data_IF_298692546976
#
_entry.id   IF_298692546976
#
_cell.length_a   1.000
_cell.length_b   1.000
_cell.length_c   1.000
_cell.angle_alpha   90.00
_cell.angle_beta   90.00
_cell.angle_gamma   90.00
#
_symmetry.space_group_name_H-M   'P 1'
#
loop_
_entity.id
_entity.type
_entity.pdbx_description
1 polymer ?
#
# COMPACT_ATOMS: atom_id res chain seq x y z
N UNK A 1 12.38 12.12 -10.36
CA UNK A 1 11.86 10.96 -11.61
C UNK A 1 11.32 10.24 -10.98
N UNK A 2 10.13 10.30 -11.21
CA UNK A 2 9.20 9.67 -11.06
C UNK A 2 9.10 8.31 -12.23
N UNK A 3 8.80 6.97 -10.82
CA UNK A 3 8.90 5.67 -11.21
C UNK A 3 7.88 5.09 -11.09
N UNK A 4 7.48 4.07 -11.31
CA UNK A 4 5.79 3.00 -11.01
C UNK A 4 5.58 2.87 -9.79
N UNK A 5 6.83 2.83 -8.59
CA UNK A 5 6.97 3.25 -7.14
C UNK A 5 5.91 4.07 -6.79
N UNK A 6 6.38 5.44 -7.51
CA UNK A 6 6.16 6.83 -6.73
C UNK A 6 4.64 7.19 -7.08
N UNK A 7 3.88 6.98 -8.16
CA UNK A 7 2.83 6.86 -8.99
C UNK A 7 2.06 6.05 -8.28
N UNK A 8 2.28 4.75 -7.58
CA UNK A 8 1.48 4.21 -6.89
C UNK A 8 1.06 5.16 -5.66
N UNK A 9 2.44 5.35 -4.57
CA UNK A 9 2.02 6.01 -3.55
C UNK A 9 1.04 7.27 -3.78
N UNK A 10 2.17 8.39 -4.62
CA UNK A 10 0.43 9.34 -4.61
C UNK A 10 -0.55 8.93 -5.10
N UNK A 11 -0.70 8.16 -5.93
CA UNK A 11 -2.34 8.11 -6.92
C UNK A 11 -2.74 6.78 -5.79
N UNK A 12 -2.57 5.59 -5.03
CA UNK A 12 -3.34 4.83 -5.06
C UNK A 12 -3.40 5.30 -3.22
N UNK A 13 -1.96 5.33 -2.59
CA UNK A 13 -2.04 5.87 -1.39
C UNK A 13 -2.62 7.00 -0.85
N UNK A 14 -2.85 7.79 -1.86
CA UNK A 14 -2.95 9.49 -1.50
C UNK A 14 -2.04 10.01 -1.23
N UNK A 15 -0.71 9.76 -1.23
CA UNK A 15 0.23 10.29 0.04
C UNK A 15 0.48 11.48 -0.22
N UNK A 16 0.36 12.44 -1.47
CA UNK A 16 0.49 14.11 -1.37
C UNK A 16 -0.80 14.75 -0.86
N UNK A 17 -2.12 13.72 -0.76
CA UNK A 17 -3.43 14.50 -0.25
C UNK A 17 -3.57 14.09 1.03
N UNK A 18 -2.25 13.44 1.89
CA UNK A 18 -2.19 12.92 3.37
C UNK A 18 -1.73 14.17 3.90
N UNK A 19 -2.69 13.73 5.63
CA UNK A 19 -2.95 15.22 6.24
C UNK A 19 -1.98 14.74 7.48
N UNK A 20 -1.49 13.34 7.26
CA UNK A 20 -0.51 13.21 8.94
C UNK A 20 0.89 13.85 8.86
N UNK A 21 0.41 14.38 9.85
CA UNK A 21 1.72 15.78 10.09
C UNK A 21 2.62 15.50 11.30
N UNK A 22 1.80 14.70 12.50
CA UNK A 22 2.54 14.87 13.75
C UNK A 22 3.44 13.85 13.63
N UNK A 23 4.78 14.81 14.61
CA UNK A 23 6.10 13.65 15.25
C UNK A 23 6.39 13.01 14.05
N UNK A 24 6.62 11.99 14.11
CA UNK A 24 7.39 10.78 13.61
C UNK A 24 5.92 10.23 12.16
N UNK A 25 4.98 10.16 12.45
CA UNK A 25 3.58 9.55 11.77
C UNK A 25 3.84 9.73 10.14
N UNK A 26 4.45 10.57 9.51
CA UNK A 26 4.57 10.68 8.08
C UNK A 26 5.98 9.90 8.03
N UNK A 27 6.96 9.84 8.63
CA UNK A 27 7.66 8.93 8.42
C UNK A 27 7.39 7.58 8.41
N UNK A 28 6.76 7.05 9.30
CA UNK A 28 6.14 5.77 9.74
C UNK A 28 5.28 5.01 8.63
N UNK A 29 4.31 5.92 8.27
CA UNK A 29 3.37 5.98 7.49
C UNK A 29 3.86 5.77 5.99
N UNK A 30 4.90 6.51 5.21
CA UNK A 30 5.38 6.23 4.21
C UNK A 30 6.43 4.90 4.55
N UNK A 31 6.78 4.49 5.59
CA UNK A 31 7.36 2.73 5.82
C UNK A 31 6.14 2.12 5.44
N UNK A 32 4.76 2.37 6.13
CA UNK A 32 3.85 1.23 5.92
C UNK A 32 3.41 0.77 4.99
N UNK A 33 3.32 2.46 4.03
CA UNK A 33 2.43 2.48 2.62
C UNK A 33 3.50 0.81 1.59
N UNK A 34 5.04 1.86 2.21
CA UNK A 34 5.96 0.82 1.07
C UNK A 34 6.27 -0.96 1.42
N UNK A 35 5.33 -1.23 2.76
CA UNK A 35 5.79 -2.37 3.37
C UNK A 35 4.45 -2.66 2.55
N UNK A 36 3.47 -2.44 2.37
CA UNK A 36 1.54 -2.70 1.99
C UNK A 36 1.87 -2.85 0.52
N UNK A 37 2.51 -2.07 -0.11
CA UNK A 37 2.55 -2.00 -1.97
C UNK A 37 3.51 -3.50 -2.30
N UNK A 38 4.68 -3.58 -1.10
CA UNK A 38 5.76 -5.05 -1.57
C UNK A 38 4.51 -5.97 -1.73
N UNK A 39 4.01 -6.80 0.16
CA UNK A 39 3.34 -7.60 0.18
C UNK A 39 2.29 -7.77 -1.24
N UNK A 40 1.88 -6.64 -1.91
CA UNK A 40 0.50 -6.64 -3.14
C UNK A 40 1.87 -7.00 -3.91
N UNK A 41 2.64 -6.47 -4.95
CA UNK A 41 3.68 -7.07 -5.34
C UNK A 41 3.72 -8.48 -5.90
N UNK A 42 4.22 -8.68 -4.35
CA UNK A 42 4.82 -10.30 -4.08
C UNK A 42 3.54 -11.23 -4.13
N UNK A 43 2.18 -11.21 -3.77
CA UNK A 43 0.86 -11.75 -3.77
C UNK A 43 0.38 -12.09 -5.15
N UNK A 44 0.21 -13.74 -4.96
CA UNK A 44 -0.04 -14.14 -6.47
C UNK A 44 -1.37 -14.12 -7.05
N UNK A 45 -2.41 -13.06 -6.42
CA UNK A 45 -3.61 -12.70 -6.64
C UNK A 45 -3.29 -12.09 -7.77
N UNK A 46 -4.09 -12.60 -8.89
CA UNK A 46 -4.02 -11.57 -10.33
C UNK A 46 -5.17 -10.59 -10.64
N UNK A 47 -4.79 -9.45 -9.69
CA UNK A 47 -5.65 -8.14 -9.75
C UNK A 47 -4.52 -7.13 -9.53
N UNK A 48 -5.18 -5.53 -10.18
CA UNK A 48 -4.70 -4.51 -10.13
C UNK A 48 -4.12 -3.96 -8.73
N UNK A 49 -3.05 -3.30 -8.52
CA UNK A 49 -2.20 -3.04 -7.35
C UNK A 49 -3.60 -2.56 -6.39
N UNK A 50 -4.50 -1.47 -7.00
CA UNK A 50 -5.45 -1.04 -6.69
C UNK A 50 -6.56 -1.83 -5.50
N UNK A 51 -6.56 -2.78 -6.67
CA UNK A 51 -7.59 -3.58 -6.44
C UNK A 51 -7.16 -4.43 -5.41
N UNK A 52 -6.18 -5.04 -5.30
CA UNK A 52 -5.08 -5.89 -3.97
C UNK A 52 -5.31 -5.11 -3.14
N UNK A 53 -5.03 -4.11 -2.64
CA UNK A 53 -4.63 -3.44 -1.44
C UNK A 53 -6.46 -2.83 -0.59
N UNK A 54 -7.12 -2.65 -1.44
CA UNK A 54 -8.43 -2.84 -1.53
C UNK A 54 -8.99 -3.88 -0.84
N UNK A 55 -8.99 -4.96 -1.83
CA UNK A 55 -9.58 -5.97 -1.54
C UNK A 55 -9.21 -6.54 0.24
N UNK A 56 -7.57 -6.56 0.28
CA UNK A 56 -7.18 -6.65 1.74
C UNK A 56 -7.32 -5.81 2.86
N UNK A 57 -7.95 -4.43 2.62
CA UNK A 57 -8.89 -3.83 3.18
C UNK A 57 -10.02 -4.41 3.87
N UNK A 58 -10.60 -4.78 3.10
CA UNK A 58 -12.56 -5.34 2.60
C UNK A 58 -12.18 -7.20 3.25
N UNK A 59 -11.35 -7.76 3.19
CA UNK A 59 -11.71 -8.99 3.83
C UNK A 59 -10.13 -9.69 4.36
N UNK A 60 -10.40 -10.35 5.54
CA UNK A 60 -9.63 -10.85 6.37
C UNK A 60 -8.63 -11.89 5.94
N UNK A 61 -9.41 -12.96 5.17
CA UNK A 61 -8.84 -13.72 4.55
C UNK A 61 -7.86 -13.49 3.17
N UNK A 62 -8.25 -12.29 2.37
CA UNK A 62 -7.26 -11.72 1.50
C UNK A 62 -6.19 -11.00 2.25
N UNK A 63 -6.69 -10.29 3.01
CA UNK A 63 -5.45 -9.95 4.18
C UNK A 63 -4.37 -11.00 4.74
N UNK A 64 -4.59 -11.72 5.02
CA UNK A 64 -4.36 -13.16 5.83
C UNK A 64 -3.08 -13.34 4.79
N UNK A 65 -3.71 -13.68 3.66
CA UNK A 65 -2.90 -14.05 2.14
C UNK A 65 -1.81 -13.30 1.83
N UNK A 66 -1.81 -12.04 2.07
CA UNK A 66 -0.81 -11.09 1.54
C UNK A 66 -0.23 -11.11 2.62
N UNK A 67 -0.17 -11.21 3.77
CA UNK A 67 1.07 -10.78 4.70
C UNK A 67 1.66 -12.38 5.13
N UNK A 68 0.74 -13.71 4.88
CA UNK A 68 1.68 -14.27 5.67
C UNK A 68 1.67 -15.60 4.38
N UNK A 69 1.27 -15.31 3.21
CA UNK A 69 1.59 -16.14 2.01
C UNK A 69 0.32 -17.57 1.80
#
# INVERSE_FOLDING_TARGET
>A
IENSSHWVLDVIFKEDESRIRRENAPENMAIFRRFAMNLARLSPIKDSMKSKLQRAGWSDKIREQLIFG
#
